data_IF_083550206307
#
_entry.id   IF_083550206307
#
_cell.length_a   1.000
_cell.length_b   1.000
_cell.length_c   1.000
_cell.angle_alpha   90.00
_cell.angle_beta   90.00
_cell.angle_gamma   90.00
#
_symmetry.space_group_name_H-M   'P 1'
#
loop_
_entity.id
_entity.type
_entity.pdbx_description
1 polymer ?
#
# COMPACT_ATOMS: atom_id res chain seq x y z
N UNK A 1 13.12 29.41 6.97
CA UNK A 1 12.05 29.14 7.99
C UNK A 1 11.61 27.66 7.09
N UNK A 2 11.61 26.29 7.09
CA UNK A 2 11.29 24.93 6.53
C UNK A 2 9.57 25.24 6.59
N UNK A 3 8.86 24.69 6.04
CA UNK A 3 7.42 24.77 6.00
C UNK A 3 7.04 23.02 7.04
N UNK A 4 8.30 22.92 7.23
CA UNK A 4 8.07 21.30 8.57
C UNK A 4 9.04 21.88 10.11
N UNK A 5 9.57 23.50 9.96
CA UNK A 5 10.10 23.85 11.50
C UNK A 5 10.32 23.43 12.53
N UNK A 6 10.71 21.94 12.47
CA UNK A 6 11.56 21.63 13.42
C UNK A 6 12.42 20.73 13.16
N UNK A 7 13.93 21.00 13.44
CA UNK A 7 15.30 20.52 13.43
C UNK A 7 14.76 18.58 13.17
N UNK A 8 14.81 17.91 12.39
CA UNK A 8 14.61 16.71 12.43
C UNK A 8 15.39 16.00 13.56
N UNK A 9 14.81 15.41 14.72
CA UNK A 9 15.58 14.95 16.01
C UNK A 9 16.13 13.99 16.21
N UNK A 10 17.06 13.82 14.66
CA UNK A 10 18.19 13.15 14.36
C UNK A 10 19.20 14.29 13.59
N UNK A 11 19.12 15.36 13.62
CA UNK A 11 20.31 16.41 13.07
C UNK A 11 21.33 16.09 13.72
N UNK A 12 21.24 15.73 15.09
CA UNK A 12 22.51 15.32 15.93
C UNK A 12 23.18 14.49 15.82
N UNK A 13 22.63 13.34 15.63
CA UNK A 13 22.77 11.73 15.61
C UNK A 13 23.66 11.56 13.88
N UNK A 14 22.87 12.62 13.32
CA UNK A 14 23.62 12.38 11.65
C UNK A 14 25.52 12.95 11.95
N UNK A 15 25.75 13.69 12.44
CA UNK A 15 27.04 14.43 13.02
C UNK A 15 27.82 13.40 12.59
N UNK A 16 28.07 12.34 12.61
CA UNK A 16 28.80 11.51 12.82
C UNK A 16 29.07 10.98 11.18
N UNK A 17 27.69 11.37 10.33
CA UNK A 17 28.10 10.83 8.74
C UNK A 17 27.71 11.94 7.75
N UNK A 18 28.43 12.87 7.73
CA UNK A 18 27.95 14.29 7.18
C UNK A 18 27.21 14.49 5.18
N UNK A 19 27.68 12.88 5.06
CA UNK A 19 26.98 12.61 2.92
C UNK A 19 25.76 12.09 3.59
N UNK A 20 25.25 11.74 4.38
CA UNK A 20 24.02 11.19 4.93
C UNK A 20 23.01 12.08 5.36
N UNK A 21 23.69 13.32 5.95
CA UNK A 21 23.17 14.72 6.49
C UNK A 21 23.07 15.14 5.29
N UNK A 22 23.75 15.63 4.58
CA UNK A 22 23.47 15.91 3.26
C UNK A 22 22.28 15.91 2.27
N UNK A 23 22.72 14.80 2.38
CA UNK A 23 21.33 13.80 1.65
C UNK A 23 19.69 14.29 2.03
N UNK A 24 19.96 14.39 3.35
CA UNK A 24 18.72 14.24 3.64
C UNK A 24 18.17 15.68 3.57
N UNK A 25 18.85 17.26 3.53
CA UNK A 25 18.85 18.21 3.69
C UNK A 25 18.31 18.25 2.07
N UNK A 26 19.00 17.84 1.08
CA UNK A 26 18.86 18.41 -0.08
C UNK A 26 17.28 17.56 -0.96
N UNK A 27 17.00 16.08 0.13
CA UNK A 27 15.74 15.41 0.17
C UNK A 27 14.64 16.31 0.63
N UNK A 28 14.82 16.92 1.67
CA UNK A 28 13.74 17.96 2.05
C UNK A 28 13.61 19.11 1.78
N UNK A 29 14.69 19.71 0.39
CA UNK A 29 14.39 20.70 -0.09
C UNK A 29 13.58 20.37 -1.47
N UNK A 30 13.99 19.36 -2.16
CA UNK A 30 13.35 18.82 -3.03
C UNK A 30 11.71 18.87 -2.57
N UNK A 31 11.88 17.82 -1.43
CA UNK A 31 10.22 18.05 -1.31
C UNK A 31 9.58 19.13 -1.15
N UNK A 32 10.26 20.09 -0.59
CA UNK A 32 9.56 21.26 0.00
C UNK A 32 9.75 22.21 -1.10
N UNK A 33 10.29 22.09 -2.48
CA UNK A 33 10.29 22.95 -3.71
C UNK A 33 9.42 22.54 -5.11
N UNK A 34 8.76 21.00 -4.68
CA UNK A 34 8.55 20.60 -6.03
C UNK A 34 7.58 19.84 -5.83
N UNK A 35 6.59 20.00 -6.52
CA UNK A 35 4.76 19.08 -6.48
C UNK A 35 4.88 17.66 -6.48
N UNK A 36 4.20 16.79 -5.85
CA UNK A 36 4.32 15.22 -6.05
C UNK A 36 3.29 14.92 -6.68
N UNK A 37 3.75 14.39 -7.39
CA UNK A 37 2.32 14.00 -8.86
C UNK A 37 1.86 12.81 -9.06
N UNK A 38 2.88 11.71 -8.21
CA UNK A 38 2.77 10.40 -7.72
C UNK A 38 1.57 10.07 -7.32
N UNK A 39 0.71 9.10 -7.72
CA UNK A 39 -0.99 9.04 -6.73
C UNK A 39 -0.41 8.55 -5.52
N UNK A 40 0.29 7.38 -5.72
CA UNK A 40 0.59 6.82 -4.18
C UNK A 40 1.34 7.44 -3.14
N UNK A 41 2.03 8.67 -3.32
CA UNK A 41 2.95 9.27 -2.89
C UNK A 41 2.16 9.88 -1.78
N UNK A 42 2.64 9.88 -0.39
CA UNK A 42 1.67 10.20 0.92
C UNK A 42 3.18 11.06 1.63
N UNK A 43 3.15 12.29 2.03
CA UNK A 43 4.00 13.23 3.23
C UNK A 43 3.45 12.35 4.52
N UNK A 44 4.60 11.85 5.39
CA UNK A 44 4.57 11.14 6.21
C UNK A 44 4.17 12.16 7.70
N UNK A 45 3.60 12.14 8.68
CA UNK A 45 3.51 12.95 9.69
C UNK A 45 5.15 13.67 10.61
N UNK A 46 5.72 14.06 11.42
CA UNK A 46 6.38 13.84 12.41
C UNK A 46 6.68 12.63 12.98
N UNK A 47 5.04 12.80 13.81
CA UNK A 47 5.57 11.78 14.54
C UNK A 47 5.34 10.05 13.83
N UNK A 48 5.47 10.03 12.57
CA UNK A 48 5.47 8.63 12.03
C UNK A 48 6.95 8.66 11.82
N UNK A 49 7.81 9.75 11.55
CA UNK A 49 9.09 9.37 11.11
C UNK A 49 9.69 8.67 12.42
N UNK A 50 9.52 9.77 13.98
CA UNK A 50 10.15 9.80 15.09
C UNK A 50 10.02 8.20 15.00
N UNK A 51 8.52 7.62 15.26
CA UNK A 51 8.17 5.90 15.32
C UNK A 51 9.21 5.23 14.79
N UNK A 52 8.99 5.79 13.23
CA UNK A 52 9.95 4.57 12.60
C UNK A 52 11.52 4.84 12.67
N UNK A 53 11.83 5.88 13.46
CA UNK A 53 13.43 6.11 13.38
C UNK A 53 13.62 5.55 14.99
N UNK A 54 12.90 4.71 15.49
CA UNK A 54 12.99 5.24 16.79
C UNK A 54 13.87 3.53 17.58
N UNK A 55 14.33 3.58 18.88
CA UNK A 55 14.85 2.39 19.48
C UNK A 55 14.07 1.42 18.87
N UNK A 56 13.18 0.95 18.82
CA UNK A 56 12.44 0.10 18.14
C UNK A 56 12.53 -0.85 17.20
N UNK A 57 12.92 -0.34 16.25
CA UNK A 57 14.00 -0.92 15.28
C UNK A 57 15.16 -1.95 15.82
N UNK A 58 15.39 -1.70 16.94
CA UNK A 58 16.56 -2.29 17.97
C UNK A 58 15.81 -3.77 17.94
N UNK A 59 14.66 -4.10 17.81
CA UNK A 59 14.30 -5.31 18.51
C UNK A 59 13.74 -6.16 17.44
N UNK A 60 14.39 -7.67 17.50
CA UNK A 60 13.85 -8.30 17.07
C UNK A 60 12.14 -9.50 16.79
N UNK A 61 11.36 -8.86 16.36
CA UNK A 61 10.27 -9.37 17.00
C UNK A 61 9.28 -10.47 15.85
N UNK A 62 9.91 -11.89 15.63
CA UNK A 62 9.76 -12.71 14.63
C UNK A 62 8.51 -13.35 15.30
N UNK A 63 7.39 -13.81 14.91
CA UNK A 63 5.83 -14.25 15.25
C UNK A 63 5.04 -13.10 15.80
N UNK A 64 4.23 -13.44 16.44
CA UNK A 64 3.35 -12.29 16.99
C UNK A 64 2.88 -11.88 18.26
N UNK A 65 2.37 -11.12 18.44
CA UNK A 65 2.19 -10.55 19.86
C UNK A 65 1.68 -12.40 20.67
N UNK A 66 2.33 -12.37 22.18
CA UNK A 66 1.87 -13.29 23.01
C UNK A 66 2.26 -14.63 22.17
N UNK A 67 2.80 -14.56 21.45
CA UNK A 67 3.57 -15.89 20.38
C UNK A 67 5.09 -15.45 19.57
N UNK A 68 6.16 -14.91 20.46
CA UNK A 68 7.30 -14.89 19.98
C UNK A 68 8.30 -16.08 19.81
N UNK A 69 9.31 -16.10 18.98
CA UNK A 69 10.55 -16.79 18.68
C UNK A 69 11.16 -16.46 19.91
N UNK A 70 11.48 -14.79 20.13
CA UNK A 70 12.49 -14.51 21.24
C UNK A 70 11.82 -13.75 21.84
N UNK A 71 12.66 -13.96 23.37
CA UNK A 71 12.47 -12.95 24.49
C UNK A 71 12.40 -11.55 24.11
N UNK A 72 12.16 -10.86 25.24
CA UNK A 72 11.88 -8.63 25.90
C UNK A 72 11.09 -8.19 24.62
N UNK A 73 9.97 -9.40 23.94
CA UNK A 73 9.40 -8.62 23.37
C UNK A 73 7.62 -7.76 23.96
N UNK A 74 7.80 -7.67 25.19
CA UNK A 74 6.48 -6.92 26.17
C UNK A 74 6.11 -5.83 25.36
N UNK A 75 7.07 -5.07 25.07
CA UNK A 75 6.75 -3.66 24.51
C UNK A 75 6.50 -3.51 23.20
N UNK A 76 7.68 -4.50 22.08
CA UNK A 76 6.99 -4.41 21.38
C UNK A 76 5.21 -5.41 20.33
N UNK A 77 4.93 -6.19 21.88
CA UNK A 77 3.77 -6.64 21.34
C UNK A 77 2.56 -5.98 21.97
N UNK A 78 2.61 -5.09 23.10
CA UNK A 78 1.96 -3.31 22.87
C UNK A 78 1.56 -2.83 21.67
N UNK A 79 2.92 -2.67 21.13
CA UNK A 79 2.67 -1.94 20.18
C UNK A 79 2.18 -1.78 19.43
N UNK A 80 2.43 -3.21 18.52
CA UNK A 80 2.04 -4.61 17.87
C UNK A 80 0.59 -4.10 17.89
N UNK A 81 -0.45 -5.03 19.20
CA UNK A 81 -1.38 -4.90 19.71
C UNK A 81 -2.17 -3.17 19.64
N UNK A 82 -1.75 -2.47 19.57
CA UNK A 82 -1.78 -0.79 19.61
C UNK A 82 -2.13 -0.40 18.08
N UNK A 83 -1.57 -0.91 17.56
CA UNK A 83 -1.49 -0.83 15.91
C UNK A 83 -2.54 -1.30 15.07
N UNK A 84 -2.81 -2.49 15.92
CA UNK A 84 -4.26 -3.50 15.58
C UNK A 84 -5.30 -3.27 15.16
N UNK A 85 -5.24 -2.66 17.09
CA UNK A 85 -6.53 -2.18 17.15
C UNK A 85 -6.71 -0.66 16.82
N UNK A 86 -5.93 0.03 16.62
CA UNK A 86 -6.02 1.33 15.86
C UNK A 86 -6.41 1.37 14.31
N UNK A 87 -5.98 0.09 13.91
CA UNK A 87 -6.58 -0.42 12.05
C UNK A 87 -7.49 -0.68 11.86
N UNK A 88 -8.37 -1.31 12.95
CA UNK A 88 -9.44 -2.48 12.98
C UNK A 88 -10.30 -1.31 13.44
N UNK A 89 -10.08 -0.07 14.00
CA UNK A 89 -11.41 0.94 14.44
C UNK A 89 -11.21 1.99 13.65
N UNK A 90 -10.29 2.25 12.66
CA UNK A 90 -10.63 3.02 11.51
C UNK A 90 -10.88 2.54 9.81
N UNK A 91 -11.16 1.19 9.92
CA UNK A 91 -11.83 0.66 8.88
C UNK A 91 -12.88 -0.58 9.12
N UNK A 92 -13.09 -0.23 10.64
CA UNK A 92 -14.58 -0.92 11.11
C UNK A 92 -14.45 -2.57 10.88
N UNK A 93 -13.34 -2.65 10.55
CA UNK A 93 -12.73 -4.41 10.76
C UNK A 93 -12.85 -5.22 11.92
N UNK A 94 -12.94 -6.51 11.45
CA UNK A 94 -13.32 -7.46 12.72
C UNK A 94 -11.82 -7.84 13.34
N UNK A 95 -10.34 -7.91 12.30
CA UNK A 95 -9.50 -8.59 12.17
C UNK A 95 -8.48 -7.32 11.35
N UNK A 96 -7.12 -7.36 11.89
CA UNK A 96 -5.92 -6.51 11.14
C UNK A 96 -4.62 -7.30 11.44
N UNK A 97 -4.00 -7.27 10.12
CA UNK A 97 -2.36 -8.01 10.30
C UNK A 97 -1.78 -6.35 9.97
N UNK A 98 -0.47 -5.70 10.97
CA UNK A 98 -0.14 -4.68 10.13
C UNK A 98 1.39 -4.90 10.08
N UNK A 99 1.59 -6.00 9.94
CA UNK A 99 3.39 -6.66 10.08
C UNK A 99 4.03 -6.68 8.65
N UNK A 100 2.72 -6.92 7.40
CA UNK A 100 3.39 -6.26 6.33
C UNK A 100 4.15 -5.12 6.06
N UNK A 101 5.51 -5.14 5.32
CA UNK A 101 6.60 -4.29 5.21
C UNK A 101 5.63 -3.11 3.78
N UNK A 102 5.14 -3.47 3.22
CA UNK A 102 4.45 -2.60 2.15
C UNK A 102 3.08 -3.04 1.64
N UNK A 103 2.77 -2.29 0.67
CA UNK A 103 1.00 -2.76 0.24
C UNK A 103 1.38 -4.20 -1.07
N UNK A 104 2.47 -4.12 -1.43
CA UNK A 104 2.80 -4.96 -1.93
C UNK A 104 3.13 -6.40 -1.34
N UNK A 105 3.42 -6.36 -0.36
CA UNK A 105 3.85 -7.81 1.01
C UNK A 105 2.19 -7.88 0.74
N UNK A 106 1.19 -6.76 1.26
CA UNK A 106 0.15 -7.00 1.94
C UNK A 106 -1.17 -7.44 1.22
N UNK A 107 -0.83 -7.51 -0.36
CA UNK A 107 -1.31 -8.18 -1.39
C UNK A 107 -0.72 -9.55 -1.54
N UNK A 108 0.13 -10.21 -1.54
CA UNK A 108 0.97 -10.49 -1.60
C UNK A 108 0.63 -11.91 -0.92
N UNK A 109 0.27 -11.53 0.62
CA UNK A 109 -0.18 -12.39 2.00
C UNK A 109 -1.87 -12.17 1.63
N UNK A 110 -2.07 -11.61 1.50
CA UNK A 110 -3.85 -12.00 1.19
C UNK A 110 -3.79 -12.40 0.04
N UNK A 111 -3.17 -12.62 -1.30
CA UNK A 111 -3.52 -13.59 -2.46
C UNK A 111 -3.54 -14.84 -1.80
N UNK A 112 -2.29 -14.91 -1.09
CA UNK A 112 -1.34 -16.43 -0.83
C UNK A 112 -2.88 -17.52 0.64
N UNK A 113 -2.98 -16.35 0.91
CA UNK A 113 -4.43 -16.86 2.18
C UNK A 113 -5.73 -17.01 1.65
N UNK A 114 -5.65 -16.86 0.22
CA UNK A 114 -6.92 -17.06 -0.80
C UNK A 114 -6.90 -18.18 -1.64
N UNK A 115 -5.83 -18.08 -1.90
CA UNK A 115 -5.45 -18.43 -3.62
C UNK A 115 -4.69 -19.51 -3.20
N UNK A 116 -4.25 -20.88 -4.35
CA UNK A 116 -3.63 -21.21 -4.96
C UNK A 116 -2.76 -21.22 -6.08
N UNK A 117 -1.43 -21.06 -6.09
CA UNK A 117 -0.54 -21.04 -7.30
C UNK A 117 -1.12 -21.40 -8.38
N UNK A 118 -1.20 -20.28 -9.95
CA UNK A 118 -1.88 -20.74 -10.59
C UNK A 118 -3.32 -20.56 -11.04
N UNK A 119 -4.37 -19.87 -9.71
CA UNK A 119 -5.62 -19.69 -10.00
C UNK A 119 -5.54 -18.20 -10.57
N UNK A 120 -6.70 -17.83 -11.02
CA UNK A 120 -6.94 -16.76 -11.64
C UNK A 120 -7.87 -15.71 -11.14
N UNK A 121 -6.99 -14.72 -11.18
CA UNK A 121 -7.61 -13.57 -10.43
C UNK A 121 -7.57 -11.86 -11.43
N UNK A 122 -8.77 -11.62 -11.47
CA UNK A 122 -9.32 -10.84 -11.82
C UNK A 122 -8.91 -9.21 -11.42
N UNK A 123 -8.53 -8.31 -12.05
CA UNK A 123 -7.95 -7.16 -11.39
C UNK A 123 -7.78 -5.94 -12.34
N UNK A 124 -8.12 -4.76 -11.50
CA UNK A 124 -7.78 -3.16 -12.86
C UNK A 124 -6.46 -3.65 -13.56
N UNK A 125 -6.54 -3.58 -14.48
CA UNK A 125 -4.63 -2.85 -15.68
C UNK A 125 -4.20 -2.05 -14.91
N UNK A 126 -2.55 -1.89 -14.91
CA UNK A 126 -2.04 -0.58 -14.55
C UNK A 126 -2.01 0.19 -15.10
N UNK A 127 -2.09 0.67 -16.47
CA UNK A 127 -2.33 1.10 -17.40
C UNK A 127 -3.75 2.40 -17.21
N UNK A 128 -4.16 1.74 -16.73
CA UNK A 128 -6.23 1.92 -16.16
C UNK A 128 -6.19 2.50 -14.90
N UNK A 129 -5.20 2.63 -13.60
CA UNK A 129 -5.05 2.70 -12.69
C UNK A 129 -4.75 2.12 -11.58
N UNK A 130 -4.50 0.67 -12.02
CA UNK A 130 -4.16 -0.70 -11.37
C UNK A 130 -3.01 -0.78 -10.68
N UNK A 131 -2.50 -1.61 -9.59
CA UNK A 131 -1.26 -1.52 -8.87
C UNK A 131 -0.60 -2.92 -9.79
N UNK A 132 0.55 -2.75 -9.36
CA UNK A 132 1.64 -3.56 -9.64
C UNK A 132 1.44 -4.82 -9.43
N UNK A 133 1.10 -5.20 -8.01
CA UNK A 133 0.50 -6.31 -7.71
C UNK A 133 -0.85 -6.78 -8.27
N UNK A 134 -1.63 -6.38 -9.22
CA UNK A 134 -2.60 -6.51 -10.15
C UNK A 134 -2.35 -7.58 -11.18
N UNK A 135 -0.82 -7.83 -11.55
CA UNK A 135 -0.81 -8.76 -12.48
C UNK A 135 0.01 -7.89 -13.65
N UNK A 136 0.84 -7.18 -13.10
CA UNK A 136 2.06 -6.53 -13.98
C UNK A 136 3.53 -7.49 -13.96
N UNK A 137 3.67 -7.76 -15.58
CA UNK A 137 4.59 -8.98 -15.10
C UNK A 137 5.95 -8.57 -14.74
N UNK A 138 6.48 -7.01 -13.99
CA UNK A 138 7.25 -6.73 -12.98
C UNK A 138 6.90 -7.45 -11.90
N UNK A 139 5.59 -7.80 -11.61
CA UNK A 139 5.05 -7.91 -9.96
C UNK A 139 5.54 -9.93 -9.88
N UNK A 140 5.98 -9.85 -8.45
CA UNK A 140 6.00 -11.29 -8.40
C UNK A 140 4.75 -11.43 -8.57
N UNK A 141 3.34 -11.52 -8.12
CA UNK A 141 2.23 -11.90 -8.28
C UNK A 141 1.92 -12.23 -9.69
N UNK A 142 2.43 -11.84 -10.76
CA UNK A 142 2.04 -12.19 -12.07
C UNK A 142 2.92 -13.47 -12.10
N UNK A 143 4.12 -14.39 -11.60
CA UNK A 143 4.93 -15.43 -11.61
C UNK A 143 3.97 -16.26 -10.70
N UNK A 144 3.27 -15.78 -10.04
CA UNK A 144 2.41 -16.70 -8.68
C UNK A 144 1.00 -17.34 -9.29
N UNK A 145 0.89 -16.55 -10.24
CA UNK A 145 -1.15 -16.52 -10.34
C UNK A 145 -0.99 -16.09 -12.01
N UNK A 146 -2.71 -16.28 -12.57
CA UNK A 146 -2.71 -16.11 -13.45
C UNK A 146 -3.53 -14.69 -13.41
N UNK A 147 -3.41 -13.78 -13.89
CA UNK A 147 -4.03 -12.43 -13.99
C UNK A 147 -5.21 -12.22 -15.25
N UNK A 148 -6.22 -11.69 -15.48
CA UNK A 148 -7.02 -11.24 -16.18
C UNK A 148 -6.93 -9.92 -15.87
N UNK A 149 -7.24 -8.68 -16.74
CA UNK A 149 -7.22 -7.24 -16.40
C UNK A 149 -8.64 -6.91 -16.96
N UNK A 150 -9.32 -6.26 -16.19
CA UNK A 150 -10.78 -5.42 -16.49
C UNK A 150 -9.65 -3.98 -16.64
N UNK A 151 -10.53 -3.32 -17.19
CA UNK A 151 -10.38 -1.43 -17.42
C UNK A 151 -11.05 -0.37 -17.49
N UNK A 152 -11.18 1.00 -17.60
CA UNK A 152 -12.27 1.62 -17.75
C UNK A 152 -12.61 1.99 -19.02
N UNK A 153 -13.78 2.26 -19.12
CA UNK A 153 -14.82 2.28 -20.28
C UNK A 153 -13.67 3.67 -21.25
N UNK A 154 -14.05 3.63 -22.67
CA UNK A 154 -13.18 4.68 -23.43
C UNK A 154 -14.03 6.32 -23.05
N UNK A 155 -13.30 7.11 -23.21
CA UNK A 155 -13.79 8.18 -23.24
C UNK A 155 -14.96 9.06 -23.92
N UNK A 156 -15.77 9.34 -23.92
CA UNK A 156 -17.35 8.76 -24.94
C UNK A 156 -17.43 10.08 -25.78
N UNK A 157 -16.81 11.29 -24.94
CA UNK A 157 -16.84 12.85 -25.39
C UNK A 157 -18.16 13.43 -25.51
N UNK A 158 -19.31 12.56 -24.86
CA UNK A 158 -20.49 13.01 -24.37
C UNK A 158 -20.52 13.45 -22.65
N UNK A 159 -20.61 14.67 -22.67
CA UNK A 159 -20.74 15.04 -21.07
C UNK A 159 -21.70 14.53 -20.50
N UNK A 160 -22.59 14.12 -21.11
CA UNK A 160 -23.67 13.22 -20.31
C UNK A 160 -23.29 12.15 -19.46
N UNK A 161 -22.32 11.38 -20.34
CA UNK A 161 -21.70 10.19 -20.35
C UNK A 161 -20.34 9.76 -19.78
N UNK A 162 -19.60 10.21 -18.96
CA UNK A 162 -18.40 10.45 -18.34
C UNK A 162 -17.90 9.11 -18.63
N UNK A 163 -16.09 8.80 -19.67
CA UNK A 163 -15.91 8.03 -19.69
C UNK A 163 -14.52 7.74 -18.72
N UNK A 164 -13.66 7.19 -18.71
CA UNK A 164 -12.86 6.67 -18.11
C UNK A 164 -13.45 6.36 -16.43
N UNK A 165 -14.72 5.46 -16.39
CA UNK A 165 -15.29 4.89 -15.62
C UNK A 165 -14.81 3.28 -15.51
N UNK A 166 -15.01 2.54 -14.28
CA UNK A 166 -14.77 0.78 -14.76
C UNK A 166 -15.71 1.21 -15.70
N UNK A 167 -15.40 -0.53 -16.37
CA UNK A 167 -16.37 -0.76 -17.35
C UNK A 167 -16.78 -1.62 -16.34
N UNK A 168 -17.95 -1.70 -15.81
CA UNK A 168 -18.70 -3.29 -14.89
C UNK A 168 -19.55 -4.30 -15.66
N UNK A 169 -19.41 -3.78 -16.70
CA UNK A 169 -20.34 -4.73 -18.05
C UNK A 169 -18.95 -5.59 -18.48
N UNK A 170 -17.98 -4.99 -18.88
CA UNK A 170 -16.69 -5.77 -19.06
C UNK A 170 -16.66 -6.72 -17.90
N UNK A 171 -16.33 -6.35 -16.40
CA UNK A 171 -16.08 -7.04 -15.32
C UNK A 171 -16.44 -8.06 -15.32
N UNK A 172 -18.42 -8.28 -15.72
CA UNK A 172 -19.09 -9.14 -15.42
C UNK A 172 -19.26 -10.14 -16.70
N UNK A 173 -18.85 -9.76 -17.68
CA UNK A 173 -18.33 -10.80 -18.85
C UNK A 173 -17.13 -11.24 -18.30
N UNK A 174 -15.94 -10.46 -17.64
CA UNK A 174 -14.81 -11.65 -17.98
C UNK A 174 -14.79 -12.49 -16.96
N UNK A 175 -15.61 -12.04 -15.59
CA UNK A 175 -16.30 -12.70 -14.44
C UNK A 175 -17.08 -14.32 -14.90
N UNK A 176 -17.59 -14.24 -15.68
CA UNK A 176 -18.12 -15.34 -16.44
C UNK A 176 -17.33 -16.15 -17.31
N UNK A 177 -16.35 -15.68 -17.88
CA UNK A 177 -15.56 -16.13 -19.44
C UNK A 177 -14.82 -17.23 -17.94
N UNK A 178 -14.01 -15.86 -17.54
CA UNK A 178 -12.74 -16.52 -16.54
C UNK A 178 -12.81 -17.27 -15.22
N UNK A 179 -13.89 -16.80 -14.88
CA UNK A 179 -13.94 -17.73 -13.54
C UNK A 179 -13.27 -17.36 -12.28
N UNK A 180 -12.61 -16.46 -12.52
CA UNK A 180 -11.80 -16.14 -11.72
C UNK A 180 -12.18 -16.39 -10.10
N UNK A 181 -10.99 -17.34 -9.42
CA UNK A 181 -11.07 -17.35 -7.72
C UNK A 181 -11.57 -15.97 -6.98
N UNK A 182 -10.59 -14.88 -7.44
CA UNK A 182 -10.41 -13.77 -6.83
C UNK A 182 -11.13 -12.66 -7.79
N UNK A 183 -11.20 -11.63 -7.51
CA UNK A 183 -11.62 -10.22 -7.96
C UNK A 183 -10.88 -8.96 -6.87
N UNK A 184 -9.89 -8.37 -7.60
CA UNK A 184 -9.71 -7.10 -6.71
C UNK A 184 -10.07 -5.56 -7.11
N UNK A 185 -10.66 -5.21 -6.41
CA UNK A 185 -11.39 -4.11 -6.09
C UNK A 185 -10.46 -3.07 -5.37
N UNK A 186 -9.90 -1.99 -6.19
CA UNK A 186 -9.29 -0.81 -5.52
C UNK A 186 -8.11 -0.63 -6.84
N UNK A 187 -7.41 0.60 -6.39
CA UNK A 187 -6.70 1.51 -7.56
C UNK A 187 -5.58 2.10 -7.04
N UNK A 188 -4.61 2.42 -7.15
CA UNK A 188 -3.25 3.08 -7.05
C UNK A 188 -3.61 4.67 -7.44
N UNK A 189 -4.33 4.71 -8.84
CA UNK A 189 -4.44 6.16 -9.65
C UNK A 189 -5.95 5.64 -10.16
N UNK A 190 -7.24 5.98 -9.70
CA UNK A 190 -8.49 5.98 -10.26
C UNK A 190 -9.22 6.54 -9.11
N UNK A 191 -9.65 8.14 -9.66
CA UNK A 191 -9.91 9.17 -8.97
C UNK A 191 -11.55 9.28 -8.46
N UNK A 192 -12.20 7.69 -8.94
CA UNK A 192 -13.82 7.78 -8.22
C UNK A 192 -13.91 7.13 -7.60
N UNK A 193 -14.97 6.94 -6.96
CA UNK A 193 -15.72 6.01 -6.32
C UNK A 193 -15.95 4.51 -6.70
N UNK A 194 -15.30 3.73 -6.20
CA UNK A 194 -15.53 2.30 -6.44
C UNK A 194 -16.96 1.91 -5.82
N UNK A 195 -17.89 1.75 -6.25
CA UNK A 195 -19.52 0.98 -5.91
C UNK A 195 -19.81 0.09 -6.28
N UNK A 196 -19.41 -0.90 -5.42
CA UNK A 196 -19.75 -2.48 -5.65
C UNK A 196 -21.07 -2.92 -5.82
N UNK A 197 -21.86 -2.51 -5.37
CA UNK A 197 -23.68 -2.55 -5.59
C UNK A 197 -24.17 -2.16 -6.51
N UNK A 198 -24.73 -2.35 -7.15
CA UNK A 198 -25.70 -2.00 -8.42
C UNK A 198 -26.58 -1.32 -7.95
#
# INVERSE_FOLDING_TARGET
MSAFGAPAPFAGWLAGDPDVARLLDQEMDRQSTTLQLIASENFTSPAVLAATGSVLTNKYAEGYPGRRYYGGNRVIDEVEDLARERAKALFGAEHANVQPHSGASANVAAYQALLEPGDTVLAMRLDHGGHLTHGSPASITSKIWRFVSYGVSPTTGDPDKPGEIIDFDQVADLAKREQPALIVAGSTAYSRTIDPLP
#
